data_IF_305276807499
#
_entry.id   IF_305276807499
#
_cell.length_a   1.000
_cell.length_b   1.000
_cell.length_c   1.000
_cell.angle_alpha   90.00
_cell.angle_beta   90.00
_cell.angle_gamma   90.00
#
_symmetry.space_group_name_H-M   'P 1'
#
loop_
_entity.id
_entity.type
_entity.pdbx_description
1 polymer ?
#
# COMPACT_ATOMS: atom_id res chain seq x y z
N UNK A 1 -45.68 -44.25 42.01
CA UNK A 1 -44.44 -44.19 41.21
C UNK A 1 -44.37 -45.66 40.54
N UNK A 2 -43.12 -46.27 39.93
CA UNK A 2 -43.29 -46.83 38.39
C UNK A 2 -43.22 -48.29 39.28
N UNK A 3 -44.06 -48.87 38.30
CA UNK A 3 -43.60 -50.55 37.68
C UNK A 3 -43.11 -50.52 36.30
N UNK A 4 -42.16 -51.08 35.85
CA UNK A 4 -41.27 -52.01 35.86
C UNK A 4 -41.82 -53.68 34.97
N UNK A 5 -40.96 -54.47 34.90
CA UNK A 5 -40.11 -54.49 33.86
C UNK A 5 -39.70 -56.07 33.22
N UNK A 6 -39.28 -56.34 31.75
CA UNK A 6 -38.18 -57.44 31.54
C UNK A 6 -38.82 -58.16 30.44
N UNK A 7 -39.13 -59.46 29.82
CA UNK A 7 -37.09 -59.55 29.07
C UNK A 7 -37.55 -60.70 28.08
N UNK A 8 -36.77 -60.78 27.18
CA UNK A 8 -36.26 -62.11 26.22
C UNK A 8 -36.89 -62.77 25.55
N UNK A 9 -36.51 -63.76 24.36
CA UNK A 9 -35.69 -63.61 23.35
C UNK A 9 -35.63 -64.81 22.24
N UNK A 10 -35.55 -64.51 21.04
CA UNK A 10 -35.26 -65.57 19.62
C UNK A 10 -36.64 -66.81 19.72
N UNK A 11 -36.62 -67.22 18.32
CA UNK A 11 -36.26 -67.13 16.99
C UNK A 11 -37.22 -68.32 16.13
N UNK A 12 -37.31 -68.55 14.73
CA UNK A 12 -35.74 -68.71 13.83
C UNK A 12 -36.64 -69.32 12.59
N UNK A 13 -35.64 -69.02 11.16
CA UNK A 13 -36.17 -70.21 10.34
C UNK A 13 -37.31 -70.47 9.47
N UNK A 14 -37.39 -70.20 8.25
CA UNK A 14 -37.60 -70.55 7.13
C UNK A 14 -37.46 -70.06 5.51
N UNK A 15 -37.48 -70.38 4.28
CA UNK A 15 -37.82 -69.60 3.36
C UNK A 15 -39.28 -70.45 2.69
N UNK A 16 -39.99 -69.61 1.16
CA UNK A 16 -38.66 -69.38 0.29
C UNK A 16 -39.98 -68.39 -0.77
N UNK A 17 -39.34 -67.76 -1.52
CA UNK A 17 -40.33 -67.31 -3.29
C UNK A 17 -41.91 -67.10 -3.21
N UNK A 18 -41.47 -65.28 -3.84
CA UNK A 18 -42.10 -64.82 -4.59
C UNK A 18 -41.57 -63.76 -5.05
N UNK A 19 -42.00 -63.35 -6.31
CA UNK A 19 -40.53 -62.25 -7.00
C UNK A 19 -41.35 -61.01 -6.86
N UNK A 20 -40.54 -60.19 -6.25
CA UNK A 20 -39.82 -58.75 -6.79
C UNK A 20 -40.08 -57.85 -7.71
N UNK A 21 -40.97 -57.48 -8.04
CA UNK A 21 -40.80 -56.56 -9.67
C UNK A 21 -40.85 -54.78 -8.71
N UNK A 22 -39.54 -54.99 -8.28
CA UNK A 22 -39.65 -53.57 -8.35
C UNK A 22 -38.78 -52.49 -9.34
N UNK A 23 -39.61 -50.89 -9.45
CA UNK A 23 -39.12 -50.94 -10.82
C UNK A 23 -37.75 -49.68 -10.31
N UNK A 24 -37.26 -50.01 -11.38
CA UNK A 24 -35.48 -49.31 -10.74
C UNK A 24 -35.58 -47.63 -11.15
N UNK A 25 -35.81 -47.50 -10.07
CA UNK A 25 -35.29 -45.77 -10.32
C UNK A 25 -34.68 -45.26 -10.93
N UNK A 26 -34.05 -44.86 -11.89
CA UNK A 26 -32.88 -44.46 -13.17
C UNK A 26 -32.20 -43.42 -12.13
N UNK A 27 -31.21 -43.02 -11.22
CA UNK A 27 -30.69 -42.15 -10.71
C UNK A 27 -30.02 -41.45 -11.31
N UNK A 28 -30.69 -40.48 -12.22
CA UNK A 28 -30.28 -39.00 -13.10
C UNK A 28 -28.79 -38.28 -12.04
N UNK A 29 -27.50 -39.09 -12.57
CA UNK A 29 -26.52 -38.50 -12.61
C UNK A 29 -26.87 -37.20 -12.82
N UNK A 30 -25.72 -36.09 -11.81
CA UNK A 30 -25.88 -34.74 -11.67
C UNK A 30 -25.23 -34.28 -12.93
N UNK A 31 -25.92 -33.87 -13.73
CA UNK A 31 -25.18 -32.77 -14.79
C UNK A 31 -23.46 -32.28 -14.43
N UNK A 32 -22.45 -32.56 -15.47
CA UNK A 32 -20.89 -32.31 -15.20
C UNK A 32 -20.96 -30.54 -15.70
N UNK A 33 -20.01 -30.18 -14.80
CA UNK A 33 -20.56 -28.64 -14.15
C UNK A 33 -19.33 -28.23 -15.90
N UNK A 34 -20.37 -27.06 -16.21
CA UNK A 34 -19.76 -26.83 -17.59
C UNK A 34 -17.99 -26.20 -17.13
N UNK A 35 -17.77 -26.14 -18.79
CA UNK A 35 -16.34 -26.01 -18.66
C UNK A 35 -16.05 -24.76 -19.13
N UNK A 36 -14.87 -24.34 -18.73
CA UNK A 36 -14.17 -22.61 -19.25
C UNK A 36 -14.43 -22.25 -20.02
N UNK A 37 -14.62 -23.19 -21.37
CA UNK A 37 -15.02 -22.53 -22.63
C UNK A 37 -16.36 -22.24 -22.81
N UNK A 38 -17.47 -23.21 -22.53
CA UNK A 38 -18.93 -23.36 -21.83
C UNK A 38 -19.13 -22.09 -21.19
N UNK A 39 -18.61 -21.67 -19.91
CA UNK A 39 -19.22 -21.16 -19.27
C UNK A 39 -19.02 -19.59 -20.13
N UNK A 40 -17.65 -19.38 -20.54
CA UNK A 40 -17.33 -17.67 -21.60
C UNK A 40 -18.15 -17.86 -22.50
N UNK A 41 -18.85 -19.12 -23.32
CA UNK A 41 -19.18 -18.85 -24.57
C UNK A 41 -21.04 -18.26 -23.69
N UNK A 42 -21.23 -19.02 -23.17
CA UNK A 42 -22.55 -18.28 -22.21
C UNK A 42 -22.33 -16.92 -21.66
N UNK A 43 -21.27 -16.93 -20.98
CA UNK A 43 -21.14 -14.92 -20.79
C UNK A 43 -21.40 -14.23 -21.50
N UNK A 44 -21.00 -14.67 -22.80
CA UNK A 44 -20.60 -13.89 -23.96
C UNK A 44 -21.86 -13.69 -25.13
N UNK A 45 -22.57 -14.64 -24.89
CA UNK A 45 -23.86 -14.59 -25.61
C UNK A 45 -24.75 -13.77 -24.63
N UNK A 46 -25.09 -13.61 -22.98
CA UNK A 46 -25.48 -12.71 -22.31
C UNK A 46 -24.90 -11.25 -22.78
N UNK A 47 -23.95 -10.96 -22.76
CA UNK A 47 -23.24 -10.11 -22.80
C UNK A 47 -23.64 -9.28 -24.30
N UNK A 48 -23.65 -10.08 -25.08
CA UNK A 48 -24.02 -9.54 -26.51
C UNK A 48 -25.50 -9.13 -26.84
N UNK A 49 -26.13 -10.44 -25.65
CA UNK A 49 -27.61 -9.88 -26.14
C UNK A 49 -27.96 -8.44 -24.51
N UNK A 50 -27.04 -7.92 -24.15
CA UNK A 50 -27.08 -6.83 -23.80
C UNK A 50 -27.10 -6.85 -22.03
N UNK A 51 -27.51 -8.07 -21.75
CA UNK A 51 -27.31 -8.03 -19.66
C UNK A 51 -26.33 -7.07 -19.71
N UNK A 52 -26.11 -6.14 -18.54
CA UNK A 52 -25.21 -5.23 -18.20
C UNK A 52 -24.65 -5.64 -17.23
N UNK A 53 -24.90 -6.73 -16.12
CA UNK A 53 -24.14 -7.63 -15.62
C UNK A 53 -22.93 -8.24 -16.22
N UNK A 54 -23.57 -9.11 -17.30
CA UNK A 54 -22.41 -9.97 -18.28
C UNK A 54 -21.81 -9.09 -18.97
N UNK A 55 -21.57 -8.22 -19.45
CA UNK A 55 -20.83 -6.99 -20.10
C UNK A 55 -19.59 -6.65 -19.33
N UNK A 56 -20.46 -6.41 -18.07
CA UNK A 56 -19.26 -5.90 -16.93
C UNK A 56 -18.37 -7.20 -16.68
N UNK A 57 -19.33 -8.62 -16.30
CA UNK A 57 -18.43 -10.01 -15.70
C UNK A 57 -17.46 -10.23 -17.31
N UNK A 58 -18.13 -9.92 -18.24
CA UNK A 58 -16.84 -10.40 -19.36
C UNK A 58 -15.83 -9.88 -19.75
N UNK A 59 -15.66 -8.13 -19.44
CA UNK A 59 -14.76 -7.03 -19.34
C UNK A 59 -13.60 -7.60 -18.01
N UNK A 60 -14.31 -8.08 -17.29
CA UNK A 60 -13.16 -8.47 -15.85
C UNK A 60 -12.83 -10.04 -16.33
N UNK A 61 -13.31 -10.83 -16.98
CA UNK A 61 -12.92 -11.78 -17.60
C UNK A 61 -11.43 -11.77 -18.68
N UNK A 62 -11.47 -10.46 -19.11
CA UNK A 62 -10.64 -10.06 -20.09
C UNK A 62 -9.64 -9.41 -19.36
N UNK A 63 -9.86 -8.62 -18.23
CA UNK A 63 -8.58 -8.09 -17.23
C UNK A 63 -8.22 -9.11 -16.82
N UNK A 64 -8.24 -9.98 -15.85
CA UNK A 64 -7.54 -11.20 -15.06
C UNK A 64 -7.45 -12.35 -15.99
N UNK A 65 -7.63 -12.50 -17.35
CA UNK A 65 -7.58 -13.72 -17.90
C UNK A 65 -8.56 -14.87 -17.23
N UNK A 66 -9.96 -14.49 -16.77
CA UNK A 66 -10.63 -15.42 -16.43
C UNK A 66 -10.90 -16.73 -17.30
N UNK A 67 -11.57 -17.92 -17.13
CA UNK A 67 -11.97 -18.98 -18.49
C UNK A 67 -11.09 -19.68 -19.41
N UNK A 68 -10.00 -19.91 -18.74
CA UNK A 68 -8.68 -19.92 -19.80
C UNK A 68 -8.49 -18.84 -20.77
N UNK A 69 -8.76 -17.40 -20.59
CA UNK A 69 -8.56 -15.89 -21.75
C UNK A 69 -7.12 -15.93 -21.59
N UNK A 70 -6.45 -15.57 -22.90
CA UNK A 70 -5.44 -14.41 -22.36
C UNK A 70 -6.22 -13.22 -22.07
N UNK A 71 -5.26 -12.51 -21.19
CA UNK A 71 -5.12 -11.24 -20.84
C UNK A 71 -5.58 -9.99 -21.95
N UNK A 72 -6.68 -9.23 -22.15
CA UNK A 72 -6.64 -8.19 -22.94
C UNK A 72 -7.05 -7.24 -22.21
N UNK A 73 -6.74 -5.93 -22.32
CA UNK A 73 -6.91 -4.50 -21.86
C UNK A 73 -7.97 -3.92 -22.83
N UNK A 74 -7.91 -4.33 -24.38
CA UNK A 74 -8.96 -3.24 -25.33
C UNK A 74 -10.07 -4.04 -25.12
N UNK A 75 -10.58 -5.62 -25.34
CA UNK A 75 -11.70 -6.22 -24.80
C UNK A 75 -12.28 -5.89 -23.32
N UNK A 76 -11.34 -5.95 -22.61
CA UNK A 76 -11.83 -5.32 -21.24
C UNK A 76 -12.61 -4.20 -21.21
N UNK A 77 -11.71 -3.04 -21.95
CA UNK A 77 -12.18 -1.46 -21.74
C UNK A 77 -13.80 -1.60 -22.71
N UNK A 78 -13.82 -2.38 -23.77
CA UNK A 78 -14.93 -2.27 -25.13
C UNK A 78 -16.24 -3.03 -23.60
N UNK A 79 -15.83 -3.73 -23.00
CA UNK A 79 -17.04 -4.54 -22.52
C UNK A 79 -17.50 -3.65 -21.21
N UNK A 80 -16.44 -3.37 -20.17
CA UNK A 80 -16.65 -2.48 -19.24
C UNK A 80 -17.07 -1.40 -19.67
N UNK A 81 -16.77 -0.69 -20.56
CA UNK A 81 -17.37 0.84 -20.84
C UNK A 81 -18.98 0.72 -21.54
N UNK A 82 -19.39 -0.33 -22.27
CA UNK A 82 -20.84 -1.03 -22.68
C UNK A 82 -21.54 -0.83 -21.47
N UNK A 83 -21.18 -1.90 -20.21
CA UNK A 83 -21.67 -1.36 -19.02
C UNK A 83 -21.47 -0.56 -17.86
N UNK A 84 -20.81 0.76 -18.72
CA UNK A 84 -20.60 1.56 -17.48
C UNK A 84 -21.43 2.90 -18.44
N UNK A 85 -21.70 2.46 -19.74
CA UNK A 85 -22.73 3.59 -20.29
C UNK A 85 -24.14 2.86 -20.21
N UNK A 86 -24.28 1.90 -19.86
CA UNK A 86 -25.35 1.32 -19.88
C UNK A 86 -25.58 1.72 -17.99
N UNK A 87 -24.88 2.68 -17.24
CA UNK A 87 -25.53 2.62 -15.95
C UNK A 87 -24.39 1.93 -14.50
N UNK A 88 -23.79 0.80 -14.86
CA UNK A 88 -23.24 0.02 -13.91
C UNK A 88 -22.13 0.70 -13.07
N UNK A 89 -22.73 1.23 -11.87
CA UNK A 89 -22.06 1.88 -11.05
C UNK A 89 -20.47 1.24 -10.99
N UNK A 90 -20.56 -0.11 -10.82
CA UNK A 90 -19.20 -0.84 -10.67
C UNK A 90 -18.22 -1.05 -12.22
N UNK A 91 -18.76 -0.79 -13.03
CA UNK A 91 -18.12 -0.73 -14.67
C UNK A 91 -17.51 0.68 -14.71
N UNK A 92 -18.13 1.60 -13.99
CA UNK A 92 -18.17 3.38 -14.12
C UNK A 92 -17.29 3.76 -13.20
N UNK A 93 -16.99 2.87 -11.77
CA UNK A 93 -15.83 2.93 -11.20
C UNK A 93 -14.11 2.07 -12.04
N UNK A 94 -14.31 1.24 -12.29
CA UNK A 94 -13.33 0.70 -13.25
C UNK A 94 -12.95 1.43 -14.58
N UNK A 95 -13.87 2.02 -15.05
CA UNK A 95 -13.30 3.38 -16.31
C UNK A 95 -12.81 3.97 -16.16
N UNK A 96 -13.34 4.44 -14.99
CA UNK A 96 -12.49 5.68 -14.35
C UNK A 96 -10.90 5.42 -14.34
N UNK A 97 -10.40 4.41 -13.67
CA UNK A 97 -9.52 3.48 -13.01
C UNK A 97 -8.61 2.91 -14.82
N UNK A 98 -9.30 2.70 -16.12
CA UNK A 98 -8.94 2.74 -17.19
C UNK A 98 -8.45 3.96 -17.49
N UNK A 99 -9.10 5.36 -17.72
CA UNK A 99 -8.38 6.42 -18.02
C UNK A 99 -7.57 6.86 -17.09
N UNK A 100 -7.30 6.64 -15.67
CA UNK A 100 -6.37 7.08 -14.55
C UNK A 100 -5.38 6.11 -14.79
N UNK A 101 -5.31 5.08 -15.39
CA UNK A 101 -3.90 4.22 -15.64
C UNK A 101 -3.33 3.96 -17.29
N UNK A 102 -3.96 4.49 -18.46
CA UNK A 102 -4.18 4.38 -19.28
C UNK A 102 -4.28 2.91 -20.04
N UNK A 103 -4.95 2.52 -19.22
CA UNK A 103 -5.19 0.61 -19.77
C UNK A 103 -5.85 0.56 -20.64
N UNK A 104 -5.39 0.23 -21.95
CA UNK A 104 -6.07 0.37 -23.36
C UNK A 104 -6.39 1.64 -23.81
N UNK A 105 -6.00 2.69 -23.25
CA UNK A 105 -6.45 4.03 -23.56
C UNK A 105 -5.31 5.14 -23.78
N UNK A 106 -4.91 6.31 -23.82
CA UNK A 106 -4.11 7.42 -23.19
C UNK A 106 -4.76 7.85 -22.15
N UNK A 107 -4.11 8.31 -21.00
CA UNK A 107 -4.47 8.46 -19.63
C UNK A 107 -4.67 9.73 -19.78
N UNK A 108 -6.11 9.87 -19.10
CA UNK A 108 -6.79 11.03 -18.87
C UNK A 108 -7.60 11.17 -17.86
N UNK A 109 -7.28 12.63 -16.96
CA UNK A 109 -7.40 12.46 -15.85
C UNK A 109 -9.15 13.40 -16.00
N UNK A 110 -9.34 13.66 -16.80
CA UNK A 110 -10.67 14.78 -16.79
C UNK A 110 -11.75 13.71 -17.47
N UNK A 111 -11.84 12.69 -17.90
CA UNK A 111 -12.47 11.24 -18.06
C UNK A 111 -12.36 10.63 -16.72
N UNK A 112 -11.13 10.33 -16.23
CA UNK A 112 -11.17 9.65 -14.92
C UNK A 112 -12.49 9.86 -14.33
N UNK A 113 -11.99 11.80 -13.66
CA UNK A 113 -12.91 12.39 -12.70
C UNK A 113 -14.81 12.07 -13.28
N UNK A 114 -14.66 12.39 -14.45
CA UNK A 114 -16.28 12.05 -15.19
C UNK A 114 -17.01 10.69 -14.80
N UNK A 115 -15.68 9.88 -14.89
CA UNK A 115 -16.25 8.42 -14.28
C UNK A 115 -16.08 8.15 -13.42
N UNK A 116 -15.46 8.79 -12.15
CA UNK A 116 -15.89 8.57 -10.79
C UNK A 116 -16.40 9.18 -10.24
N UNK A 117 -17.03 10.48 -10.65
CA UNK A 117 -18.42 11.05 -10.75
C UNK A 117 -19.54 10.40 -10.79
N UNK A 118 -19.94 9.65 -12.13
CA UNK A 118 -21.05 9.12 -12.03
C UNK A 118 -21.14 7.64 -11.12
N UNK A 119 -20.02 7.40 -10.80
CA UNK A 119 -19.82 5.86 -9.75
C UNK A 119 -19.90 6.60 -8.54
N UNK A 120 -19.60 7.94 -7.61
CA UNK A 120 -19.95 8.53 -6.65
C UNK A 120 -21.67 8.64 -6.57
N UNK A 121 -22.15 9.50 -7.50
CA UNK A 121 -23.24 9.95 -7.68
C UNK A 121 -24.79 8.60 -7.48
N UNK A 122 -24.12 7.49 -7.97
CA UNK A 122 -24.82 6.25 -7.70
C UNK A 122 -24.13 5.16 -6.42
N UNK A 123 -23.51 6.42 -5.52
CA UNK A 123 -23.48 5.77 -3.95
C UNK A 123 -21.99 4.78 -3.34
N UNK A 124 -20.91 5.08 -4.87
CA UNK A 124 -19.57 4.63 -4.75
C UNK A 124 -18.68 4.95 -3.97
N UNK A 125 -18.77 4.85 -2.92
CA UNK A 125 -17.91 5.76 -1.75
C UNK A 125 -16.42 5.35 -2.11
N UNK A 126 -15.85 4.35 -2.54
CA UNK A 126 -14.75 4.04 -3.37
C UNK A 126 -14.12 5.41 -4.02
N UNK A 127 -15.33 5.67 -5.15
CA UNK A 127 -15.07 6.92 -6.02
C UNK A 127 -14.43 8.27 -5.25
N UNK A 128 -14.79 8.61 -4.14
CA UNK A 128 -14.70 9.79 -3.57
C UNK A 128 -13.49 10.20 -2.94
N UNK A 129 -12.48 8.98 -2.72
CA UNK A 129 -11.21 9.38 -2.94
C UNK A 129 -10.12 9.95 -3.73
N UNK A 130 -10.69 8.95 -4.91
CA UNK A 130 -10.40 9.59 -6.33
C UNK A 130 -10.76 11.03 -6.59
N UNK A 131 -12.07 11.24 -6.21
CA UNK A 131 -12.79 12.56 -6.00
C UNK A 131 -11.95 13.85 -5.94
N UNK A 132 -11.63 13.31 -4.38
CA UNK A 132 -11.01 13.97 -3.39
C UNK A 132 -9.54 14.37 -3.88
N UNK A 133 -9.00 13.74 -4.27
CA UNK A 133 -7.44 13.60 -4.96
C UNK A 133 -7.57 14.80 -6.21
N UNK A 134 -8.24 14.57 -7.14
CA UNK A 134 -8.33 14.71 -8.42
C UNK A 134 -8.79 16.60 -8.21
N UNK A 135 -9.41 17.07 -7.34
CA UNK A 135 -9.76 18.55 -7.14
C UNK A 135 -8.36 19.08 -6.03
N UNK A 136 -7.62 18.20 -5.63
CA UNK A 136 -6.39 18.42 -4.36
C UNK A 136 -5.24 18.06 -4.92
N UNK A 137 -4.84 17.82 -5.27
CA UNK A 137 -3.27 16.77 -5.39
C UNK A 137 -3.06 17.07 -7.51
N UNK A 138 -4.14 16.50 -7.98
CA UNK A 138 -4.36 16.45 -9.23
C UNK A 138 -3.81 17.71 -10.86
N UNK A 139 -2.14 17.84 -11.13
CA UNK A 139 -1.64 19.02 -11.70
C UNK A 139 -2.44 19.70 -12.59
N UNK A 140 -3.03 18.88 -13.58
CA UNK A 140 -4.27 18.78 -15.05
C UNK A 140 -5.76 19.15 -14.69
N UNK A 141 -5.95 19.40 -13.00
CA UNK A 141 -7.27 19.51 -12.99
C UNK A 141 -7.67 20.86 -11.75
N UNK A 142 -7.64 21.89 -12.55
CA UNK A 142 -7.45 23.05 -11.10
C UNK A 142 -8.24 22.65 -10.10
N UNK A 143 -7.82 22.58 -8.78
CA UNK A 143 -7.92 22.55 -7.73
C UNK A 143 -9.58 23.34 -7.26
N UNK A 144 -10.44 22.78 -6.98
CA UNK A 144 -11.41 23.26 -6.82
C UNK A 144 -12.40 22.67 -4.92
N UNK A 145 -11.64 23.38 -4.24
CA UNK A 145 -12.29 22.72 -2.89
C UNK A 145 -13.76 22.76 -2.06
N UNK A 146 -14.55 23.63 -2.98
CA UNK A 146 -15.86 23.63 -2.77
C UNK A 146 -16.30 22.18 -3.28
N UNK A 147 -15.83 21.88 -4.46
CA UNK A 147 -16.21 20.55 -4.76
C UNK A 147 -16.10 19.41 -4.22
N UNK A 148 -14.27 19.29 -4.36
CA UNK A 148 -13.62 18.24 -3.39
C UNK A 148 -14.32 17.91 -1.48
N UNK A 149 -14.62 19.10 -0.96
CA UNK A 149 -14.66 18.95 0.19
C UNK A 149 -15.64 17.73 0.51
N UNK A 150 -16.89 17.77 -0.11
CA UNK A 150 -17.87 16.71 0.63
C UNK A 150 -17.18 15.24 -0.03
N UNK A 151 -16.81 15.40 -1.39
CA UNK A 151 -16.12 13.80 -1.27
C UNK A 151 -15.16 13.56 -0.45
N UNK A 152 -14.13 14.33 -0.17
CA UNK A 152 -12.62 14.31 0.64
C UNK A 152 -13.39 13.88 1.92
N UNK A 153 -14.90 14.46 2.16
CA UNK A 153 -15.54 14.25 3.63
C UNK A 153 -16.22 12.41 3.95
N UNK A 154 -16.40 12.08 2.68
CA UNK A 154 -16.61 10.58 2.79
C UNK A 154 -15.97 9.90 2.90
N UNK A 155 -15.04 10.08 2.11
CA UNK A 155 -13.29 9.22 1.43
C UNK A 155 -13.22 8.99 3.08
N UNK A 156 -12.56 10.05 3.92
CA UNK A 156 -12.08 10.21 5.22
C UNK A 156 -13.04 9.69 6.69
N UNK A 157 -14.31 9.65 6.08
CA UNK A 157 -15.11 8.55 6.89
C UNK A 157 -14.89 7.07 6.52
N UNK A 158 -14.60 6.47 5.24
CA UNK A 158 -14.30 5.43 5.00
C UNK A 158 -13.10 4.88 5.41
N UNK A 159 -12.66 5.80 5.95
CA UNK A 159 -10.68 5.76 6.57
C UNK A 159 -9.78 6.22 6.12
N UNK A 160 -9.98 6.71 4.52
CA UNK A 160 -8.76 6.81 3.86
C UNK A 160 -7.81 8.31 4.38
N UNK A 161 -6.81 7.42 4.74
CA UNK A 161 -5.99 8.55 5.30
C UNK A 161 -5.63 9.56 4.42
N UNK A 162 -5.33 9.61 3.66
CA UNK A 162 -5.26 10.49 2.30
C UNK A 162 -6.42 11.82 2.50
N UNK A 163 -7.13 11.68 2.04
CA UNK A 163 -8.89 12.16 2.29
C UNK A 163 -8.90 12.90 3.71
N UNK A 164 -8.23 11.81 4.95
CA UNK A 164 -8.40 12.60 6.47
C UNK A 164 -7.06 13.40 6.44
N UNK A 165 -5.63 13.43 5.67
CA UNK A 165 -5.00 14.41 5.56
C UNK A 165 -5.72 16.02 4.78
N UNK A 166 -6.19 15.58 3.57
CA UNK A 166 -6.78 16.92 3.14
C UNK A 166 -8.18 17.24 3.62
N UNK A 167 -8.87 16.69 4.47
CA UNK A 167 -9.75 17.51 5.62
C UNK A 167 -8.90 18.33 6.44
N UNK A 168 -8.29 17.74 7.30
CA UNK A 168 -7.08 18.53 8.00
C UNK A 168 -6.54 20.02 7.87
N UNK A 169 -5.77 19.56 6.79
CA UNK A 169 -5.78 20.84 5.74
C UNK A 169 -7.27 21.89 5.66
N UNK A 170 -8.15 21.11 4.88
CA UNK A 170 -9.23 21.89 4.38
C UNK A 170 -9.72 23.05 5.73
N UNK A 171 -9.90 22.36 7.05
CA UNK A 171 -10.45 22.89 8.23
C UNK A 171 -9.34 24.14 8.38
N UNK A 172 -7.81 23.95 8.58
CA UNK A 172 -6.71 24.32 9.10
C UNK A 172 -6.58 25.76 8.29
N UNK A 173 -7.24 25.72 6.87
CA UNK A 173 -7.07 26.66 6.15
C UNK A 173 -8.90 27.38 5.43
N UNK A 174 -9.54 26.90 5.67
CA UNK A 174 -11.10 27.44 5.42
C UNK A 174 -11.10 26.66 3.91
N UNK A 175 -10.40 25.95 3.42
CA UNK A 175 -10.56 25.36 1.93
C UNK A 175 -12.33 24.71 1.44
N UNK A 176 -12.84 25.04 1.34
CA UNK A 176 -14.34 24.87 0.69
C UNK A 176 -15.53 24.50 2.11
N UNK A 177 -14.46 24.71 3.38
CA UNK A 177 -15.61 25.00 4.60
C UNK A 177 -15.60 26.57 5.64
N UNK A 178 -16.04 26.56 6.31
CA UNK A 178 -15.19 27.70 7.40
C UNK A 178 -13.97 27.41 8.36
N UNK A 179 -12.74 27.59 8.52
CA UNK A 179 -11.82 26.77 9.42
C UNK A 179 -12.43 26.54 10.62
N UNK A 180 -11.65 25.35 10.88
CA UNK A 180 -12.18 24.89 12.46
C UNK A 180 -10.70 23.84 12.57
N UNK A 181 -9.90 24.65 13.55
CA UNK A 181 -8.36 24.14 14.27
C UNK A 181 -8.84 22.89 14.82
N UNK A 182 -10.31 22.69 15.69
CA UNK A 182 -10.41 21.46 16.36
C UNK A 182 -10.77 20.15 15.70
N UNK A 183 -11.25 20.27 14.46
CA UNK A 183 -11.39 19.26 13.17
C UNK A 183 -10.30 19.20 12.27
N UNK A 184 -9.30 20.26 12.06
CA UNK A 184 -8.36 20.39 11.20
C UNK A 184 -7.15 19.24 12.15
N UNK A 185 -6.94 19.19 13.77
CA UNK A 185 -5.91 18.63 14.38
C UNK A 185 -6.40 17.22 14.56
N UNK A 186 -8.02 17.13 14.72
CA UNK A 186 -8.73 15.71 14.67
C UNK A 186 -8.16 14.82 13.52
N UNK A 187 -8.39 15.02 11.97
CA UNK A 187 -8.72 14.94 11.05
C UNK A 187 -6.48 14.18 10.84
N UNK A 188 -5.98 15.27 10.85
CA UNK A 188 -4.62 15.13 10.58
C UNK A 188 -4.03 13.98 11.88
N UNK A 189 -4.45 14.14 13.19
CA UNK A 189 -4.14 13.09 14.09
C UNK A 189 -4.46 11.46 13.08
N UNK A 190 -5.55 11.38 12.86
CA UNK A 190 -6.35 9.82 12.34
C UNK A 190 -5.69 9.57 11.25
N UNK A 191 -4.54 10.71 9.89
CA UNK A 191 -4.17 10.43 9.16
C UNK A 191 -2.44 9.96 9.46
N UNK A 192 -1.80 10.51 10.17
CA UNK A 192 -0.35 10.19 11.09
C UNK A 192 -0.64 9.51 11.95
N UNK A 193 -2.12 8.92 12.57
CA UNK A 193 -1.98 7.88 13.01
C UNK A 193 -2.26 6.23 12.67
N UNK A 194 -2.09 6.50 11.13
CA UNK A 194 -2.32 5.72 9.71
C UNK A 194 -0.77 5.37 9.22
N UNK A 195 -0.63 6.61 9.57
CA UNK A 195 1.61 7.02 8.86
C UNK A 195 1.34 7.71 7.70
N UNK A 196 0.18 8.48 7.21
CA UNK A 196 0.41 9.76 6.36
C UNK A 196 1.40 9.95 6.42
N UNK A 197 2.44 10.40 5.38
CA UNK A 197 3.69 11.08 5.49
C UNK A 197 3.40 12.77 5.95
N UNK A 198 2.98 13.62 5.20
CA UNK A 198 2.48 14.57 5.27
C UNK A 198 2.20 14.89 6.55
N UNK A 199 0.77 14.36 6.89
CA UNK A 199 0.06 14.11 8.20
C UNK A 199 1.02 14.37 9.36
N UNK A 200 2.33 13.40 9.68
CA UNK A 200 3.26 12.97 10.35
C UNK A 200 3.96 14.22 10.68
N UNK A 201 4.15 15.58 8.98
CA UNK A 201 5.30 16.15 9.33
C UNK A 201 4.65 17.31 9.77
N UNK A 202 3.47 17.84 9.14
CA UNK A 202 2.49 18.46 9.69
C UNK A 202 1.87 18.67 11.43
N UNK A 203 1.78 17.62 12.40
CA UNK A 203 1.39 17.22 13.26
C UNK A 203 2.74 17.69 14.22
N UNK A 204 3.80 17.03 13.34
CA UNK A 204 5.18 17.03 14.36
C UNK A 204 5.54 18.45 14.22
N UNK A 205 5.33 19.52 13.06
CA UNK A 205 5.73 20.93 13.13
C UNK A 205 4.88 21.83 14.40
N UNK A 206 3.38 21.30 14.16
CA UNK A 206 2.53 21.78 15.12
C UNK A 206 3.11 21.20 16.98
N UNK A 207 4.10 19.79 17.25
CA UNK A 207 4.57 19.64 18.59
C UNK A 207 5.92 21.07 18.22
N UNK A 208 6.36 21.15 17.30
CA UNK A 208 7.66 22.21 17.29
C UNK A 208 7.26 23.32 17.83
N UNK A 209 6.26 23.75 17.30
CA UNK A 209 6.14 25.06 17.31
C UNK A 209 5.01 25.48 18.50
N UNK A 210 4.17 24.25 19.07
CA UNK A 210 3.30 24.84 20.07
C UNK A 210 1.73 25.32 20.14
N UNK A 211 1.38 25.01 18.47
CA UNK A 211 0.34 25.41 17.69
C UNK A 211 -0.93 24.41 17.72
N UNK A 212 -2.13 25.00 18.11
CA UNK A 212 -3.05 23.66 18.18
C UNK A 212 -2.73 22.37 19.48
N UNK A 213 -1.44 22.32 20.29
CA UNK A 213 -1.03 20.90 21.24
C UNK A 213 0.32 21.86 21.77
N UNK A 214 0.09 21.63 22.62
CA UNK A 214 1.49 21.79 23.79
C UNK A 214 2.66 21.77 23.05
N UNK A 215 3.98 22.52 23.10
CA UNK A 215 5.66 21.90 22.64
C UNK A 215 6.20 21.09 23.17
N UNK A 216 6.53 20.19 22.23
CA UNK A 216 6.96 18.99 22.83
C UNK A 216 8.04 18.70 21.48
N UNK A 217 9.51 18.90 21.29
CA UNK A 217 10.05 18.78 20.31
C UNK A 217 10.90 17.27 20.51
N UNK A 218 10.28 16.46 21.40
CA UNK A 218 10.77 15.04 21.20
C UNK A 218 9.52 14.23 20.73
N UNK A 219 7.97 14.49 21.17
CA UNK A 219 7.32 13.99 20.23
C UNK A 219 7.59 14.60 18.19
N UNK A 220 7.20 15.54 18.08
CA UNK A 220 8.03 16.51 16.63
C UNK A 220 9.11 15.68 16.39
N UNK A 221 10.48 15.46 16.63
CA UNK A 221 11.13 14.44 16.51
C UNK A 221 10.83 13.21 16.23
N UNK A 222 9.83 12.30 16.73
CA UNK A 222 9.54 11.07 16.72
C UNK A 222 8.75 11.39 15.55
N UNK A 223 8.12 12.09 15.21
CA UNK A 223 6.74 12.19 13.79
C UNK A 223 7.87 12.27 12.75
N UNK A 224 8.85 13.37 12.95
CA UNK A 224 9.42 13.62 11.53
C UNK A 224 10.33 12.44 11.17
N UNK A 225 10.65 11.51 11.94
CA UNK A 225 11.30 10.17 11.91
C UNK A 225 10.68 9.28 11.29
N UNK A 226 9.65 9.39 11.94
CA UNK A 226 7.80 8.54 11.07
C UNK A 226 7.73 8.73 9.42
N UNK A 227 7.82 10.30 9.34
CA UNK A 227 7.65 10.74 8.21
C UNK A 227 8.73 10.29 6.87
N UNK A 228 9.97 10.60 7.59
CA UNK A 228 11.27 10.18 6.84
C UNK A 228 11.18 8.90 6.52
N UNK A 229 10.96 8.43 7.35
CA UNK A 229 10.91 6.34 7.02
C UNK A 229 9.82 6.53 5.35
N UNK A 230 9.17 6.97 5.42
CA UNK A 230 8.03 7.07 4.46
C UNK A 230 8.48 8.00 3.05
N UNK A 231 9.65 8.68 3.02
CA UNK A 231 9.53 9.33 2.31
C UNK A 231 9.36 11.02 1.94
N UNK A 232 9.23 10.92 2.84
CA UNK A 232 9.01 12.74 2.85
C UNK A 232 10.25 13.26 2.99
N UNK A 233 10.37 13.88 1.93
CA UNK A 233 12.00 14.73 2.24
C UNK A 233 11.75 16.04 3.07
N UNK A 234 10.75 16.59 3.00
CA UNK A 234 10.60 17.72 4.51
C UNK A 234 11.04 17.25 5.70
N UNK A 235 10.29 15.83 6.29
CA UNK A 235 10.57 14.92 7.49
C UNK A 235 12.18 15.00 7.52
N UNK A 236 12.55 14.98 6.67
CA UNK A 236 13.99 14.25 6.57
C UNK A 236 14.79 15.73 6.72
N UNK A 237 14.45 16.85 6.35
CA UNK A 237 15.04 18.23 6.63
C UNK A 237 14.74 18.53 7.54
N UNK A 238 13.55 18.33 8.36
CA UNK A 238 13.17 18.57 9.70
C UNK A 238 13.85 17.74 10.71
N UNK A 239 14.18 16.51 10.40
CA UNK A 239 15.09 15.62 11.32
C UNK A 239 16.13 16.07 11.22
N UNK A 240 17.05 16.66 10.18
CA UNK A 240 18.35 17.08 10.46
C UNK A 240 18.23 18.42 11.22
N UNK A 241 17.29 19.57 11.15
CA UNK A 241 17.39 20.74 11.89
C UNK A 241 17.25 20.40 12.81
N UNK A 242 16.30 19.37 13.36
CA UNK A 242 16.20 18.79 15.13
C UNK A 242 17.16 18.58 15.87
N UNK A 243 18.15 17.73 14.74
CA UNK A 243 19.51 16.91 15.60
C UNK A 243 21.06 18.01 15.64
N UNK A 244 20.63 19.08 14.68
CA UNK A 244 21.20 20.32 14.65
C UNK A 244 20.99 20.83 15.96
N UNK A 245 19.57 21.48 16.26
CA UNK A 245 19.54 22.32 17.47
C UNK A 245 19.59 21.72 18.86
N UNK A 246 19.43 20.35 18.72
CA UNK A 246 19.20 19.73 19.96
C UNK A 246 17.85 19.74 20.24
N UNK A 247 16.86 19.73 19.49
CA UNK A 247 15.35 19.63 19.93
C UNK A 247 14.95 18.14 19.57
N UNK A 248 14.25 17.83 21.07
CA UNK A 248 13.83 16.80 21.38
C UNK A 248 15.34 15.24 21.68
N UNK A 249 16.15 15.78 21.66
CA UNK A 249 17.30 15.27 21.51
C UNK A 249 18.51 15.65 21.92
N UNK A 250 20.23 15.27 22.40
CA UNK A 250 21.20 16.09 22.50
C UNK A 250 21.46 16.60 20.84
N UNK A 251 22.23 17.48 20.86
CA UNK A 251 22.57 17.55 19.65
C UNK A 251 23.21 16.93 18.80
N UNK A 252 23.29 16.41 17.90
CA UNK A 252 24.27 15.66 17.01
C UNK A 252 24.28 15.59 15.48
N UNK A 253 25.63 16.50 15.22
CA UNK A 253 25.91 17.55 13.82
C UNK A 253 26.26 15.94 12.99
N UNK A 254 26.74 14.25 13.57
CA UNK A 254 27.14 13.84 12.41
C UNK A 254 25.58 13.27 11.83
N UNK A 255 24.53 12.85 12.66
CA UNK A 255 23.43 12.72 12.25
C UNK A 255 22.62 13.86 11.37
N UNK A 256 22.74 15.16 11.78
CA UNK A 256 22.22 16.10 11.13
C UNK A 256 23.34 16.25 9.67
N UNK A 257 24.22 16.03 9.67
CA UNK A 257 25.26 16.08 8.30
C UNK A 257 24.83 15.50 7.51
N UNK A 258 24.46 13.81 8.01
CA UNK A 258 24.27 12.55 7.45
C UNK A 258 22.87 12.67 6.32
N UNK A 259 21.75 13.59 6.92
CA UNK A 259 20.64 13.85 6.57
C UNK A 259 20.67 14.60 5.32
N UNK A 260 21.56 15.91 5.86
CA UNK A 260 21.55 16.87 4.52
C UNK A 260 22.68 16.18 3.52
N UNK A 261 23.47 15.26 3.43
CA UNK A 261 24.44 14.57 2.64
C UNK A 261 23.31 13.67 1.97
N UNK A 262 21.93 12.90 2.60
CA UNK A 262 21.13 12.09 1.73
C UNK A 262 20.45 12.99 0.82
N UNK A 263 19.66 14.01 1.48
CA UNK A 263 18.98 15.41 1.11
C UNK A 263 20.01 15.80 -0.59
N UNK A 264 21.47 16.28 -0.32
CA UNK A 264 21.93 16.53 -1.85
C UNK A 264 22.90 15.76 -2.70
N UNK A 265 21.97 14.46 -2.71
CA UNK A 265 22.18 13.23 -3.65
C UNK A 265 21.11 13.64 -4.73
N UNK A 266 20.45 14.90 -4.62
CA UNK A 266 19.13 14.96 -5.42
C UNK A 266 19.55 16.17 -5.81
N UNK A 267 19.72 16.31 -7.24
CA UNK A 267 20.50 17.96 -8.03
C UNK A 267 19.57 18.81 -7.53
N UNK A 268 18.37 18.88 -8.03
CA UNK A 268 17.01 19.73 -7.31
C UNK A 268 17.02 20.12 -5.91
N UNK A 269 17.48 19.59 -5.19
CA UNK A 269 17.39 19.82 -3.22
C UNK A 269 17.93 21.07 -2.63
N UNK A 270 17.49 21.82 -3.11
CA UNK A 270 18.16 23.52 -2.51
C UNK A 270 18.62 23.16 -0.79
N UNK A 271 17.70 22.70 0.20
CA UNK A 271 17.99 22.15 1.39
C UNK A 271 18.84 21.37 1.85
N UNK A 272 19.72 20.19 1.21
CA UNK A 272 21.08 19.74 1.34
C UNK A 272 22.00 20.37 0.73
N UNK A 273 21.92 21.35 -0.45
CA UNK A 273 23.35 22.37 -0.88
C UNK A 273 22.84 23.01 -0.01
N UNK A 274 22.63 23.74 0.28
CA UNK A 274 22.50 25.27 1.12
C UNK A 274 23.04 24.86 1.75
N UNK A 275 22.50 24.06 2.91
CA UNK A 275 23.10 23.62 4.36
C UNK A 275 24.68 22.95 3.91
N UNK A 276 25.09 22.31 3.56
CA UNK A 276 26.24 21.61 3.39
C UNK A 276 27.59 23.00 2.49
N UNK A 277 26.55 23.74 1.96
CA UNK A 277 27.66 25.29 1.98
C UNK A 277 27.94 26.14 2.52
N UNK A 278 27.09 26.56 3.32
CA UNK A 278 27.29 27.04 4.69
C UNK A 278 28.11 26.29 5.51
N UNK A 279 27.90 24.99 5.93
CA UNK A 279 28.81 24.61 6.54
C UNK A 279 30.30 23.71 6.01
N UNK A 280 31.09 24.07 5.43
CA UNK A 280 32.05 23.73 4.65
C UNK A 280 33.12 22.78 5.93
N UNK A 281 32.94 22.87 6.87
CA UNK A 281 33.71 22.42 8.64
C UNK A 281 32.53 21.00 8.84
N UNK A 282 31.79 20.90 7.83
CA UNK A 282 30.51 19.47 8.68
C UNK A 282 31.27 18.20 8.47
N UNK A 283 30.47 17.23 9.01
CA UNK A 283 30.55 15.82 9.20
C UNK A 283 30.63 15.14 7.68
N UNK A 284 31.50 15.11 7.33
CA UNK A 284 31.63 14.37 5.82
C UNK A 284 30.56 13.06 5.66
N UNK A 285 29.84 12.69 4.45
CA UNK A 285 29.30 11.66 4.02
C UNK A 285 29.80 10.23 4.55
N UNK A 286 28.97 9.69 5.54
CA UNK A 286 29.61 8.58 6.35
C UNK A 286 29.78 7.12 5.14
N UNK A 287 30.23 6.36 5.02
CA UNK A 287 30.86 5.23 4.51
C UNK A 287 29.27 4.26 4.11
N UNK A 288 29.28 4.39 3.07
CA UNK A 288 27.60 3.77 2.76
C UNK A 288 28.01 2.31 2.45
N UNK A 289 27.38 1.39 3.42
CA UNK A 289 27.70 -0.01 2.87
C UNK A 289 26.36 -0.32 1.69
N UNK A 290 26.80 -0.87 0.60
CA UNK A 290 25.80 -1.81 0.02
C UNK A 290 24.94 -3.26 1.13
N UNK A 291 24.05 -3.91 0.09
CA UNK A 291 23.86 -5.01 1.24
C UNK A 291 25.13 -6.34 0.81
N UNK A 292 25.24 -6.30 -0.34
CA UNK A 292 26.51 -7.14 -0.83
C UNK A 292 27.65 -7.16 0.18
N UNK A 293 28.08 -5.88 0.87
CA UNK A 293 29.28 -5.93 1.87
C UNK A 293 28.69 -6.17 3.53
N UNK A 294 27.77 -6.58 3.80
CA UNK A 294 26.73 -7.63 4.71
C UNK A 294 26.82 -8.74 4.62
N UNK A 295 28.19 -9.05 5.82
CA UNK A 295 28.09 -10.43 5.90
C UNK A 295 27.15 -11.77 5.52
N UNK A 296 27.69 -12.88 5.53
CA UNK A 296 26.12 -13.84 5.34
C UNK A 296 26.30 -14.87 6.31
N UNK A 297 27.12 -14.73 7.39
CA UNK A 297 27.19 -15.46 8.59
C UNK A 297 25.69 -14.85 9.32
N UNK A 298 24.84 -14.29 8.97
CA UNK A 298 23.84 -13.44 10.06
C UNK A 298 23.07 -14.53 9.33
N UNK A 299 22.85 -15.64 10.76
CA UNK A 299 21.52 -15.94 11.03
C UNK A 299 20.62 -15.43 11.41
N UNK A 300 18.84 -15.93 11.39
CA UNK A 300 18.53 -16.04 10.17
C UNK A 300 16.81 -16.17 11.02
N UNK A 301 16.43 -15.79 9.78
CA UNK A 301 14.35 -15.48 9.82
C UNK A 301 14.10 -16.99 9.54
N UNK A 302 12.60 -17.26 10.44
CA UNK A 302 11.40 -17.75 9.85
C UNK A 302 11.03 -17.25 8.78
N UNK A 303 10.71 -17.58 7.53
CA UNK A 303 10.20 -16.87 6.66
C UNK A 303 8.59 -17.15 6.59
N UNK A 304 7.99 -16.49 5.81
CA UNK A 304 6.62 -16.05 6.05
C UNK A 304 6.05 -17.49 5.50
N UNK A 305 6.14 -18.55 5.50
CA UNK A 305 6.20 -19.82 5.26
C UNK A 305 6.10 -20.66 5.85
N UNK A 306 5.08 -21.70 6.37
CA UNK A 306 4.69 -22.65 7.10
C UNK A 306 5.62 -24.31 7.03
N UNK A 307 7.05 -24.07 5.98
CA UNK A 307 7.57 -25.33 5.53
C UNK A 307 9.13 -25.02 6.25
N UNK A 308 9.67 -26.12 7.06
CA UNK A 308 9.86 -26.51 8.38
C UNK A 308 11.76 -25.85 7.18
N UNK A 309 11.70 -26.45 6.18
CA UNK A 309 13.40 -26.27 5.38
C UNK A 309 13.16 -24.61 4.74
N UNK A 310 12.73 -24.07 4.66
CA UNK A 310 12.58 -22.21 4.45
C UNK A 310 12.42 -22.01 5.95
N UNK A 311 12.41 -22.07 7.15
CA UNK A 311 12.69 -21.36 8.20
C UNK A 311 13.67 -20.40 8.79
N UNK A 312 14.70 -21.01 7.81
CA UNK A 312 16.24 -20.44 8.06
C UNK A 312 16.98 -19.82 6.45
N UNK A 313 16.90 -18.17 6.99
CA UNK A 313 17.06 -17.82 5.38
C UNK A 313 18.30 -16.51 5.68
N UNK A 314 19.25 -16.13 5.44
CA UNK A 314 20.32 -15.08 6.11
C UNK A 314 19.52 -14.04 4.62
N UNK A 315 20.09 -12.84 5.01
CA UNK A 315 19.48 -11.07 4.82
C UNK A 315 19.63 -11.11 3.05
N UNK A 316 20.43 -12.31 2.72
CA UNK A 316 20.84 -11.71 1.38
C UNK A 316 20.03 -12.75 0.38
N UNK A 317 19.51 -13.82 1.01
CA UNK A 317 18.44 -14.83 0.75
C UNK A 317 17.22 -14.47 0.85
N UNK A 318 16.89 -13.33 1.77
CA UNK A 318 15.71 -12.47 2.35
C UNK A 318 15.32 -11.55 1.25
N UNK A 319 16.55 -11.11 0.95
CA UNK A 319 16.43 -9.78 -0.04
C UNK A 319 16.16 -10.38 -1.53
N UNK A 320 16.78 -11.73 -2.12
CA UNK A 320 16.64 -12.20 -3.35
C UNK A 320 15.17 -13.05 -3.28
N UNK A 321 14.55 -13.83 -2.29
CA UNK A 321 13.38 -14.11 -2.30
C UNK A 321 12.32 -12.95 -2.21
N UNK A 322 12.36 -11.79 -1.78
CA UNK A 322 11.96 -10.81 -1.65
C UNK A 322 12.14 -9.53 -3.50
N UNK A 323 12.72 -10.36 -3.64
CA UNK A 323 13.09 -9.36 -5.26
C UNK A 323 12.38 -10.25 -6.42
N UNK A 324 11.98 -11.36 -6.46
CA UNK A 324 11.47 -12.52 -6.81
C UNK A 324 10.10 -12.43 -6.93
N UNK A 325 9.47 -12.27 -5.49
CA UNK A 325 8.25 -12.25 -4.71
C UNK A 325 7.19 -11.02 -4.50
N UNK A 326 8.28 -10.18 -3.91
CA UNK A 326 7.42 -8.85 -3.26
C UNK A 326 7.41 -7.38 -4.23
N UNK A 327 7.30 -8.26 -5.47
CA UNK A 327 6.50 -7.01 -6.39
C UNK A 327 5.40 -6.72 -6.21
N UNK A 328 4.55 -5.61 -6.17
CA UNK A 328 3.58 -4.87 -5.17
C UNK A 328 2.57 -5.30 -6.48
N UNK A 329 0.80 -5.74 -5.36
CA UNK A 329 0.13 -6.52 -6.06
C UNK A 329 -0.19 -5.40 -7.48
N UNK A 330 -0.48 -4.20 -6.75
CA UNK A 330 -0.95 -2.84 -7.41
C UNK A 330 -0.10 -2.51 -8.37
N UNK A 331 1.25 -2.49 -8.05
CA UNK A 331 2.51 -2.30 -9.32
C UNK A 331 2.05 -3.93 -10.61
N UNK A 332 1.90 -4.94 -10.20
CA UNK A 332 1.89 -6.04 -10.82
C UNK A 332 0.47 -5.56 -12.13
N UNK A 333 -0.47 -5.68 -10.90
CA UNK A 333 -1.59 -5.43 -11.47
C UNK A 333 -1.80 -4.37 -12.93
N UNK A 334 -1.45 -3.06 -12.58
CA UNK A 334 -1.01 -1.68 -13.23
C UNK A 334 -0.10 -2.04 -13.93
N UNK A 335 0.73 -3.35 -14.52
CA UNK A 335 2.02 -3.36 -15.14
C UNK A 335 3.23 -2.04 -15.38
N UNK A 336 3.39 -1.79 -14.24
CA UNK A 336 4.01 -0.67 -13.99
C UNK A 336 5.74 -1.02 -13.39
N UNK A 337 6.85 -1.02 -13.45
CA UNK A 337 8.12 -1.00 -13.58
C UNK A 337 8.25 0.38 -12.45
N UNK A 338 9.23 0.04 -11.16
CA UNK A 338 9.77 1.17 -10.31
C UNK A 338 10.93 1.27 -9.73
N UNK A 339 11.41 2.04 -8.80
CA UNK A 339 12.47 1.40 -8.56
C UNK A 339 12.50 2.57 -6.52
N UNK A 340 13.28 2.09 -6.33
CA UNK A 340 13.12 2.07 -4.93
C UNK A 340 14.68 2.77 -3.70
N UNK A 341 14.71 3.37 -2.65
CA UNK A 341 16.29 3.53 -2.43
C UNK A 341 15.85 3.74 -0.87
N UNK A 342 16.40 2.82 0.34
CA UNK A 342 16.42 2.83 1.69
C UNK A 342 17.54 2.92 2.17
N UNK A 343 18.01 3.93 3.28
CA UNK A 343 19.25 4.03 4.11
C UNK A 343 19.13 4.24 5.54
N UNK A 344 19.76 3.24 6.54
CA UNK A 344 19.70 2.95 7.48
C UNK A 344 21.33 3.63 8.33
N UNK A 345 21.47 4.32 9.34
CA UNK A 345 22.65 4.18 9.92
C UNK A 345 22.66 3.25 10.90
N UNK A 346 23.81 2.38 11.20
CA UNK A 346 24.29 1.83 12.25
C UNK A 346 24.78 2.55 13.69
N UNK A 347 23.84 2.46 15.05
CA UNK A 347 24.29 2.89 16.32
C UNK A 347 25.84 1.91 16.56
N UNK A 348 26.21 3.00 18.22
CA UNK A 348 26.90 2.63 18.75
C UNK A 348 26.42 1.28 19.53
N UNK A 349 25.03 0.97 19.28
CA UNK A 349 24.88 -0.45 20.23
C UNK A 349 24.73 -1.69 19.12
N UNK A 350 24.80 -1.35 17.62
CA UNK A 350 25.01 -2.02 16.45
C UNK A 350 23.15 -2.39 16.06
N UNK A 351 22.23 -1.40 16.57
CA UNK A 351 21.31 -1.28 15.95
C UNK A 351 21.18 -0.36 14.68
N UNK A 352 19.81 -0.95 13.82
CA UNK A 352 19.74 0.52 12.78
C UNK A 352 18.92 1.36 13.15
N UNK A 353 19.32 2.69 13.28
CA UNK A 353 18.35 3.52 13.79
C UNK A 353 18.25 4.81 12.55
N UNK A 354 17.66 5.91 12.52
CA UNK A 354 17.50 6.97 11.39
C UNK A 354 17.21 6.13 9.88
N UNK A 355 16.45 5.29 9.60
CA UNK A 355 16.26 4.93 8.70
C UNK A 355 15.64 5.40 7.92
N UNK A 356 15.86 6.31 6.61
CA UNK A 356 15.27 6.81 5.73
C UNK A 356 15.06 6.32 4.19
N UNK A 357 13.65 6.45 3.74
CA UNK A 357 13.02 6.06 2.37
C UNK A 357 13.37 7.44 1.30
N UNK A 358 14.92 6.96 0.93
CA UNK A 358 15.48 7.85 -0.11
C UNK A 358 14.94 8.19 -1.19
N UNK A 359 14.16 7.26 -1.98
CA UNK A 359 13.40 7.25 -3.55
C UNK A 359 12.41 5.84 -3.25
N UNK A 360 11.19 6.71 -3.61
CA UNK A 360 10.55 5.38 -4.21
C UNK A 360 9.51 6.26 -5.74
N UNK A 361 9.74 5.21 -6.45
CA UNK A 361 9.09 5.96 -7.97
C UNK A 361 8.41 4.83 -8.68
N UNK A 362 7.29 4.42 -9.04
CA UNK A 362 5.97 5.72 -8.56
C UNK A 362 6.17 5.72 -7.23
N UNK A 363 5.72 6.42 -6.17
CA UNK A 363 5.19 6.70 -5.15
C UNK A 363 3.57 5.89 -5.16
N UNK A 364 3.37 5.45 -3.93
CA UNK A 364 2.65 4.79 -3.51
C UNK A 364 2.03 3.61 -4.12
N UNK A 365 3.05 2.90 -4.59
CA UNK A 365 2.78 1.75 -4.91
C UNK A 365 3.68 0.65 -4.13
N UNK A 366 4.30 0.88 -2.86
CA UNK A 366 4.82 -0.23 -2.21
C UNK A 366 6.27 -0.72 -2.52
N UNK A 367 6.70 -0.21 -3.37
CA UNK A 367 8.07 -0.51 -2.94
C UNK A 367 9.12 -0.03 -2.27
N UNK A 368 9.06 1.05 -1.23
CA UNK A 368 9.97 1.85 -0.28
C UNK A 368 9.32 1.03 1.34
N UNK A 369 7.78 0.83 1.13
CA UNK A 369 7.51 -0.56 2.03
C UNK A 369 8.37 -1.68 1.89
N UNK A 370 8.25 -2.06 1.02
CA UNK A 370 9.46 -3.58 0.86
C UNK A 370 10.55 -3.58 1.23
N UNK A 371 11.23 -2.07 0.82
CA UNK A 371 12.48 -1.84 1.51
C UNK A 371 12.34 -1.59 2.73
N UNK A 372 11.84 -0.85 3.32
CA UNK A 372 11.80 -0.39 5.02
C UNK A 372 11.36 -2.08 5.78
N UNK A 373 10.74 -3.13 4.99
CA UNK A 373 10.72 -4.61 5.61
C UNK A 373 12.27 -5.01 5.72
N UNK A 374 12.67 -4.99 4.25
CA UNK A 374 14.42 -5.46 4.32
C UNK A 374 15.04 -4.77 5.51
N UNK A 375 14.58 -3.54 5.84
CA UNK A 375 15.57 -2.74 7.00
C UNK A 375 15.18 -3.01 8.20
N UNK A 376 14.13 -3.57 8.24
CA UNK A 376 13.66 -3.72 9.77
C UNK A 376 14.37 -5.07 10.33
N UNK A 377 13.99 -6.07 9.13
CA UNK A 377 14.72 -7.54 9.34
C UNK A 377 16.42 -7.31 9.09
N UNK A 378 17.30 -6.37 8.36
CA UNK A 378 18.61 -6.65 8.95
C UNK A 378 18.44 -6.02 10.55
N UNK A 379 18.02 -4.66 10.43
CA UNK A 379 17.97 -4.15 12.01
C UNK A 379 17.87 -4.97 13.29
N UNK A 380 17.11 -6.28 12.77
CA UNK A 380 16.60 -7.26 14.30
C UNK A 380 17.54 -8.72 13.88
N UNK A 381 17.78 -8.61 13.04
CA UNK A 381 18.93 -9.71 12.52
C UNK A 381 20.37 -9.65 12.25
N UNK A 382 21.39 -9.69 13.50
CA UNK A 382 22.77 -9.72 13.32
C UNK A 382 23.22 -10.09 15.42
N UNK A 383 24.51 -10.37 15.49
CA UNK A 383 25.31 -10.20 16.74
C UNK A 383 25.26 -8.69 17.04
N UNK A 384 24.67 -7.67 17.84
CA UNK A 384 24.67 -6.16 18.16
C UNK A 384 26.00 -6.20 18.55
N UNK A 385 26.51 -6.52 19.05
CA UNK A 385 28.23 -6.88 19.54
C UNK A 385 28.99 -6.25 18.65
N UNK A 386 28.74 -7.35 17.57
CA UNK A 386 30.06 -7.38 15.74
C UNK A 386 29.50 -6.55 15.26
N UNK A 387 27.65 -5.54 15.17
CA UNK A 387 27.63 -4.87 14.46
C UNK A 387 28.26 -3.45 14.91
N UNK A 388 27.99 -3.33 16.28
CA UNK A 388 28.96 -2.06 17.06
C UNK A 388 30.37 -2.11 16.35
N UNK A 389 31.07 -3.10 16.79
CA UNK A 389 32.58 -3.37 16.06
C UNK A 389 32.66 -3.42 14.48
N UNK A 390 31.65 -3.52 13.66
CA UNK A 390 31.72 -3.33 12.25
C UNK A 390 31.52 -2.23 11.38
N UNK A 391 30.72 -1.65 12.08
CA UNK A 391 30.14 -0.71 11.15
C UNK A 391 29.32 0.02 11.85
N UNK A 392 29.58 0.73 13.35
CA UNK A 392 28.81 2.03 14.04
C UNK A 392 29.72 3.51 12.99
N UNK A 393 28.95 4.34 13.26
CA UNK A 393 29.07 5.69 12.42
C UNK A 393 29.16 5.29 10.67
N UNK A 394 28.95 3.98 9.98
CA UNK A 394 28.37 3.64 8.92
C UNK A 394 26.70 4.09 8.80
N UNK A 395 26.40 3.66 7.64
CA UNK A 395 25.45 3.93 6.39
C UNK A 395 25.07 2.29 5.68
N UNK A 396 23.90 1.91 5.82
CA UNK A 396 23.61 1.10 5.32
C UNK A 396 22.54 1.11 4.09
N UNK A 397 22.38 1.12 2.71
CA UNK A 397 21.28 1.56 1.84
C UNK A 397 21.38 0.06 1.15
N UNK A 398 20.34 -0.07 0.81
CA UNK A 398 19.59 -0.81 -0.19
C UNK A 398 18.70 -0.75 -1.40
N UNK A 399 18.76 -0.88 -2.12
CA UNK A 399 18.11 0.05 -3.39
C UNK A 399 17.84 -1.11 -4.56
N UNK A 400 16.36 -1.13 -5.18
CA UNK A 400 15.90 -2.12 -5.83
C UNK A 400 15.50 -1.60 -6.99
N UNK A 401 15.28 -2.31 -8.24
CA UNK A 401 14.75 -1.88 -9.59
C UNK A 401 13.75 -2.90 -9.99
N UNK A 402 12.32 -2.77 -9.69
CA UNK A 402 11.19 -4.26 -10.10
C UNK A 402 11.07 -3.88 -11.60
N UNK A 403 10.35 -4.53 -11.53
CA UNK A 403 9.74 -4.57 -13.81
C UNK A 403 8.46 -5.41 -14.25
N UNK A 404 7.38 -5.78 -14.63
CA UNK A 404 6.37 -6.92 -14.38
C UNK A 404 7.51 -7.99 -15.37
N UNK A 405 6.89 -8.76 -14.99
CA UNK A 405 7.31 -10.59 -15.59
C UNK A 405 6.48 -10.71 -16.62
#
# INVERSE_FOLDING_TARGET
MRKAALVSVLAFLAASLIGNAQPAMATLAAPKPPTAKEQFETLSNKANAGDIQAQYDLGQAYLIGKYAQKKNEKSALEWIGKAADAGNAQAQLDMAGFYRLGRGVKPDSGQALTWYQKAADQGRTEASLFICKAYTEDATIHADWPKAFPYCKTAAAEGAANAQYALGMAYAEGRGTAPNNTLALQNLKKAADQGHAAALTELGQLYQIGDLVPQNYTEALILFKKAARRGDREAIALTAQAYEAGQGTSADLDRAARLYHILARNDDDKVGHAWLAAHPDAPKEPEILSLAQIPRDVIFYATETNDPRFQTLDIHGYFDQLSVSSYPGDAQNDNISGEAAAECRFSPSGDLDDCVLVTESPKDYGFGASLMRIMDRLGSSGNKTDWAKRFDGKSVRVSMKWKPK
#
